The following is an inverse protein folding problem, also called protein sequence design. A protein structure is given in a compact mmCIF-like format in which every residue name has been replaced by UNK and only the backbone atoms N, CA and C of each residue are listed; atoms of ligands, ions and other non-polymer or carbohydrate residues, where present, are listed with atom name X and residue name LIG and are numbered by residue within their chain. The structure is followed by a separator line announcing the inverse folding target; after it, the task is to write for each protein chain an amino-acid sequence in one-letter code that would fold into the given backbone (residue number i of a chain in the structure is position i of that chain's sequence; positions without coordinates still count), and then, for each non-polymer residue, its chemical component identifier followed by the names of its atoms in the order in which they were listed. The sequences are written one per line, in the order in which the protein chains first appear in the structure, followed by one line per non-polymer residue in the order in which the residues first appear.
data_IF_839116212331
#
_entry.id   IF_839116212331
#
_cell.length_a   1.000
_cell.length_b   1.000
_cell.length_c   1.000
_cell.angle_alpha   90.00
_cell.angle_beta   90.00
_cell.angle_gamma   90.00
#
_symmetry.space_group_name_H-M   'P 1'
#
loop_
_entity.id
_entity.type
_entity.pdbx_description
1 polymer ?
#
# COMPACT_ATOMS: atom_id res chain seq x y z
N UNK A 1 -32.76 39.12 -42.14
CA UNK A 1 -33.49 38.06 -40.42
C UNK A 1 -32.00 37.56 -40.39
N UNK A 2 -31.29 38.10 -39.65
CA UNK A 2 -30.03 37.38 -39.22
C UNK A 2 -29.94 36.66 -38.12
N UNK A 3 -29.69 35.43 -38.71
CA UNK A 3 -29.53 33.99 -37.78
C UNK A 3 -28.70 34.17 -36.61
N UNK A 4 -29.01 34.72 -35.53
CA UNK A 4 -27.83 34.62 -34.03
C UNK A 4 -27.52 33.49 -33.83
N UNK A 5 -25.85 32.86 -33.97
CA UNK A 5 -25.77 31.51 -33.91
C UNK A 5 -25.66 31.74 -32.15
N UNK A 6 -26.40 30.91 -31.54
CA UNK A 6 -26.54 30.76 -30.42
C UNK A 6 -25.16 29.84 -29.58
N UNK A 7 -23.98 31.00 -28.89
CA UNK A 7 -23.07 30.36 -28.11
C UNK A 7 -23.35 29.41 -27.13
N UNK A 8 -23.16 28.06 -27.07
CA UNK A 8 -23.46 27.46 -26.03
C UNK A 8 -22.37 27.76 -25.01
N UNK A 9 -22.37 28.33 -24.01
CA UNK A 9 -21.04 28.74 -22.79
C UNK A 9 -20.98 26.92 -22.21
N UNK A 10 -20.19 26.50 -22.11
CA UNK A 10 -19.81 25.41 -21.75
C UNK A 10 -19.39 25.42 -20.34
N UNK A 11 -18.96 26.61 -19.65
CA UNK A 11 -18.39 26.96 -18.19
C UNK A 11 -19.89 27.47 -17.02
N UNK A 12 -20.01 27.24 -16.07
CA UNK A 12 -21.13 27.23 -15.23
C UNK A 12 -21.48 26.02 -14.95
N UNK A 13 -22.09 26.46 -13.06
CA UNK A 13 -22.39 25.51 -12.52
C UNK A 13 -23.24 24.38 -12.65
N UNK A 14 -24.15 25.02 -14.12
CA UNK A 14 -25.11 24.06 -15.03
C UNK A 14 -24.50 23.24 -15.84
N UNK A 15 -23.39 23.30 -16.10
CA UNK A 15 -22.66 22.47 -17.18
C UNK A 15 -22.96 21.23 -16.74
N UNK A 16 -23.35 20.53 -17.80
CA UNK A 16 -23.47 18.82 -17.13
C UNK A 16 -21.50 18.57 -17.12
N UNK A 17 -21.45 18.25 -16.08
CA UNK A 17 -20.62 17.22 -15.81
C UNK A 17 -19.91 15.97 -17.17
N UNK A 18 -19.27 15.92 -17.94
CA UNK A 18 -18.64 15.10 -19.02
C UNK A 18 -18.80 13.65 -18.15
N UNK A 19 -19.47 12.52 -18.02
CA UNK A 19 -19.72 11.66 -17.87
C UNK A 19 -18.76 10.89 -18.09
N UNK A 20 -17.11 10.96 -17.23
CA UNK A 20 -16.11 10.16 -17.85
C UNK A 20 -16.54 8.34 -18.19
N UNK A 21 -15.98 8.42 -19.51
CA UNK A 21 -16.48 7.47 -20.49
C UNK A 21 -16.44 6.36 -19.90
N UNK A 22 -16.85 5.11 -18.87
CA UNK A 22 -16.59 3.93 -18.25
C UNK A 22 -16.57 2.94 -19.08
N UNK A 23 -15.25 2.41 -19.37
CA UNK A 23 -14.82 1.62 -20.22
C UNK A 23 -15.40 0.09 -20.09
N UNK A 24 -16.05 -0.63 -20.49
CA UNK A 24 -16.15 -2.03 -20.60
C UNK A 24 -15.84 -3.38 -19.27
N UNK A 25 -14.44 -2.91 -19.67
CA UNK A 25 -13.39 -3.40 -18.35
C UNK A 25 -13.70 -2.79 -17.22
N UNK A 26 -13.75 -1.74 -16.90
CA UNK A 26 -14.17 -0.75 -15.24
C UNK A 26 -15.52 -1.39 -15.23
N UNK A 27 -16.67 -1.61 -15.74
CA UNK A 27 -17.75 -2.26 -15.50
C UNK A 27 -17.64 -3.56 -14.94
N UNK A 28 -16.69 -4.33 -15.88
CA UNK A 28 -16.58 -5.61 -15.08
C UNK A 28 -15.29 -5.87 -13.91
N UNK A 29 -14.96 -5.02 -13.80
CA UNK A 29 -14.14 -4.61 -12.36
C UNK A 29 -14.86 -4.67 -11.02
N UNK A 30 -14.56 -5.41 -9.80
CA UNK A 30 -15.02 -6.46 -9.29
C UNK A 30 -14.67 -5.07 -8.04
N UNK A 31 -13.35 -3.85 -8.56
CA UNK A 31 -12.57 -3.37 -7.34
C UNK A 31 -13.88 -2.08 -6.85
N UNK A 32 -13.49 -1.75 -5.72
CA UNK A 32 -14.26 -0.55 -5.14
C UNK A 32 -13.26 0.51 -5.60
N UNK A 33 -12.31 0.79 -5.76
CA UNK A 33 -11.33 1.86 -6.90
C UNK A 33 -11.24 1.60 -7.80
N UNK A 34 -10.87 2.73 -9.05
CA UNK A 34 -10.89 3.39 -10.11
C UNK A 34 -9.24 2.82 -10.59
N UNK A 35 -8.82 3.73 -9.81
CA UNK A 35 -7.10 3.64 -9.81
C UNK A 35 -6.46 3.06 -8.82
N UNK A 36 -5.67 2.13 -9.76
CA UNK A 36 -4.96 0.64 -9.38
C UNK A 36 -3.52 1.36 -8.52
N UNK A 37 -3.31 0.66 -8.06
CA UNK A 37 -1.92 0.53 -7.19
C UNK A 37 -0.31 0.68 -7.60
N UNK A 38 0.56 1.19 -7.68
CA UNK A 38 1.43 1.88 -8.42
C UNK A 38 2.15 1.25 -7.59
N UNK A 39 3.42 0.63 -9.05
CA UNK A 39 4.81 -0.09 -8.48
C UNK A 39 5.63 0.68 -8.46
N UNK A 40 6.92 1.51 -8.30
CA UNK A 40 8.10 1.69 -8.39
C UNK A 40 9.21 0.82 -8.85
N UNK A 41 9.79 0.54 -9.45
CA UNK A 41 11.18 -0.37 -9.73
C UNK A 41 12.65 0.36 -9.45
N UNK A 42 12.86 0.71 -8.36
CA UNK A 42 14.47 1.09 -8.02
C UNK A 42 15.12 0.44 -8.89
N UNK A 43 15.45 -0.84 -9.26
CA UNK A 43 16.22 -1.53 -10.40
C UNK A 43 16.40 -0.57 -11.61
N UNK A 44 14.89 -0.18 -11.52
CA UNK A 44 14.64 0.72 -13.23
C UNK A 44 15.04 2.20 -13.13
N UNK A 45 15.31 2.62 -12.06
CA UNK A 45 15.63 3.79 -11.99
C UNK A 45 17.30 4.34 -12.62
N UNK A 46 17.07 5.52 -13.35
CA UNK A 46 18.64 5.65 -13.96
C UNK A 46 19.57 5.95 -12.39
N UNK A 47 20.86 5.93 -13.00
CA UNK A 47 22.13 6.64 -11.86
C UNK A 47 21.44 7.63 -11.51
N UNK A 48 20.88 8.94 -12.87
CA UNK A 48 20.77 10.18 -12.32
C UNK A 48 19.65 10.47 -12.00
N UNK A 49 18.72 9.73 -11.97
CA UNK A 49 17.41 9.76 -11.39
C UNK A 49 17.95 9.64 -9.90
N UNK A 50 18.36 8.22 -9.61
CA UNK A 50 18.62 8.06 -7.90
C UNK A 50 19.32 8.90 -7.57
N UNK A 51 20.60 9.78 -7.94
CA UNK A 51 21.55 11.04 -7.46
C UNK A 51 20.39 12.45 -6.92
N UNK A 52 19.19 12.52 -8.43
CA UNK A 52 18.42 13.77 -8.48
C UNK A 52 17.69 13.39 -6.76
N UNK A 53 17.00 11.87 -6.91
CA UNK A 53 16.05 11.66 -5.46
C UNK A 53 17.04 12.31 -4.28
N UNK A 54 18.25 11.88 -4.10
CA UNK A 54 19.22 11.86 -2.71
C UNK A 54 19.52 13.69 -2.46
N UNK A 55 19.64 14.59 -3.83
CA UNK A 55 20.14 15.83 -3.95
C UNK A 55 18.77 16.62 -3.42
N UNK A 56 17.80 16.50 -3.94
CA UNK A 56 16.33 17.04 -3.29
C UNK A 56 16.05 16.64 -1.91
N UNK A 57 16.50 15.55 -1.35
CA UNK A 57 15.66 15.16 -0.21
C UNK A 57 17.21 14.44 0.62
N UNK A 58 18.35 15.66 1.10
CA UNK A 58 19.48 15.12 1.58
C UNK A 58 19.23 14.43 3.03
N UNK A 59 18.10 15.12 3.66
CA UNK A 59 17.81 14.55 4.81
C UNK A 59 17.78 13.37 5.30
N UNK A 60 18.39 12.35 6.26
CA UNK A 60 18.31 11.32 6.42
C UNK A 60 17.89 10.68 7.41
N UNK A 61 18.57 11.70 8.89
CA UNK A 61 18.11 11.51 9.72
C UNK A 61 17.46 12.39 10.96
N UNK A 62 16.09 12.28 11.04
CA UNK A 62 15.25 12.34 11.38
C UNK A 62 14.35 11.95 12.48
N UNK A 63 13.70 12.24 13.80
CA UNK A 63 13.47 11.62 14.46
C UNK A 63 12.65 11.33 14.10
N UNK A 64 12.00 9.31 14.86
CA UNK A 64 10.91 8.97 14.13
C UNK A 64 10.76 7.65 15.64
N UNK A 65 9.24 7.75 15.72
CA UNK A 65 8.94 6.12 17.04
C UNK A 65 9.91 4.91 16.51
N UNK A 66 10.44 4.49 17.41
CA UNK A 66 10.96 3.31 17.53
C UNK A 66 10.34 2.11 17.84
N UNK A 67 9.41 1.83 19.08
CA UNK A 67 8.47 1.33 19.61
C UNK A 67 7.06 2.10 19.48
N UNK A 68 6.06 1.03 19.61
CA UNK A 68 4.80 1.49 19.36
C UNK A 68 4.13 2.16 20.50
N UNK A 69 4.67 1.99 21.54
CA UNK A 69 4.35 2.95 22.58
C UNK A 69 4.87 4.40 22.42
N UNK A 70 5.67 4.75 21.86
CA UNK A 70 6.05 5.79 21.29
C UNK A 70 4.96 7.00 20.21
N UNK A 71 4.41 5.74 19.20
CA UNK A 71 3.69 6.31 18.44
C UNK A 71 1.86 6.01 18.79
N UNK A 72 1.91 5.39 19.19
CA UNK A 72 0.25 4.94 19.49
C UNK A 72 -0.98 6.29 19.34
N UNK A 73 -0.59 7.29 20.64
CA UNK A 73 -1.36 8.24 20.40
C UNK A 73 -0.29 9.68 19.51
N UNK A 74 0.49 9.51 18.95
CA UNK A 74 0.65 10.03 17.63
C UNK A 74 -0.01 11.11 16.80
N UNK A 75 0.04 11.96 15.49
CA UNK A 75 -1.16 12.17 14.65
C UNK A 75 -1.32 11.17 13.95
N UNK A 76 -3.01 11.06 13.70
CA UNK A 76 -3.06 10.84 12.59
C UNK A 76 -4.05 11.33 11.33
N UNK A 77 -3.55 11.38 10.12
CA UNK A 77 -2.68 10.03 9.59
C UNK A 77 -1.32 10.28 9.67
N UNK A 78 -0.85 8.99 9.98
CA UNK A 78 0.93 9.12 10.33
C UNK A 78 1.55 9.57 9.55
N UNK A 79 2.92 10.50 9.99
CA UNK A 79 3.55 11.00 8.88
C UNK A 79 4.53 10.29 8.64
N UNK A 80 4.54 8.90 9.15
CA UNK A 80 5.71 8.01 9.19
C UNK A 80 5.83 7.27 8.52
N UNK A 81 5.66 7.66 7.15
CA UNK A 81 5.43 6.45 5.82
C UNK A 81 6.70 5.15 5.93
N UNK A 82 7.40 5.70 6.33
CA UNK A 82 8.91 4.56 5.91
C UNK A 82 8.68 4.00 7.09
N UNK A 83 7.77 3.68 8.00
CA UNK A 83 7.44 2.70 8.70
C UNK A 83 6.85 1.49 8.08
N UNK A 84 7.05 0.38 8.65
CA UNK A 84 6.57 -0.76 8.28
C UNK A 84 5.14 -1.27 7.93
N UNK A 85 4.04 -0.59 9.15
CA UNK A 85 3.10 -1.16 8.79
C UNK A 85 2.43 0.20 9.10
N UNK A 86 2.82 1.38 7.95
CA UNK A 86 2.04 2.21 6.95
C UNK A 86 1.62 1.30 6.04
N UNK A 87 0.10 1.82 5.18
CA UNK A 87 -0.40 1.76 4.75
C UNK A 87 -1.10 2.11 3.54
N UNK A 88 0.04 3.29 3.18
CA UNK A 88 0.79 4.25 2.32
C UNK A 88 1.46 3.08 0.86
N UNK A 89 2.50 2.63 2.04
CA UNK A 89 3.60 2.42 1.11
C UNK A 89 4.08 0.80 1.54
N UNK A 90 4.35 0.18 0.45
CA UNK A 90 4.69 -1.51 1.38
C UNK A 90 6.06 -1.72 0.00
N UNK A 91 6.85 -2.20 0.92
CA UNK A 91 8.59 -2.29 0.49
C UNK A 91 8.70 -3.70 0.12
N UNK A 92 8.76 -4.36 -1.48
CA UNK A 92 9.35 -5.53 -1.06
C UNK A 92 10.59 -6.26 -0.36
N UNK A 93 11.04 -6.84 0.34
CA UNK A 93 12.66 -6.76 1.23
C UNK A 93 13.65 -7.62 -0.14
N UNK A 94 12.85 -8.12 -1.35
CA UNK A 94 13.59 -9.16 -2.21
C UNK A 94 14.17 -8.09 -3.16
N UNK A 95 13.21 -7.05 -3.63
CA UNK A 95 13.82 -6.51 -5.06
C UNK A 95 13.91 -5.15 -4.72
N UNK A 96 13.49 -4.41 -3.70
CA UNK A 96 13.55 -2.93 -2.79
C UNK A 96 12.41 -1.93 -3.63
N UNK A 97 11.65 -2.99 -4.48
CA UNK A 97 10.41 -2.16 -5.13
C UNK A 97 9.31 -1.35 -4.22
N UNK A 98 9.01 -0.61 -4.63
CA UNK A 98 7.60 0.31 -3.69
C UNK A 98 7.15 0.75 -4.41
N UNK A 99 5.72 -0.25 -3.54
CA UNK A 99 4.14 -0.23 -3.99
C UNK A 99 3.32 0.87 -3.06
N UNK A 100 2.97 1.70 -4.20
CA UNK A 100 2.24 2.95 -3.23
C UNK A 100 0.72 2.45 -3.51
N UNK A 101 -0.10 2.19 -2.37
CA UNK A 101 -1.62 1.28 -2.21
C UNK A 101 -2.76 2.25 -2.73
N UNK A 102 -2.27 3.65 -2.76
CA UNK A 102 -3.65 4.74 -3.11
C UNK A 102 -2.41 5.92 -3.80
N UNK A 103 -1.97 5.49 -5.17
CA UNK A 103 -1.43 6.64 -6.24
C UNK A 103 -2.40 8.11 -6.26
N UNK A 104 -3.34 7.83 -5.92
CA UNK A 104 -4.69 8.60 -6.09
C UNK A 104 -4.37 9.72 -4.95
N UNK A 105 -4.59 9.41 -4.05
CA UNK A 105 -4.75 10.21 -2.27
C UNK A 105 -3.10 10.53 -1.95
N UNK A 106 -3.22 11.31 -1.20
CA UNK A 106 -1.81 12.25 -0.48
C UNK A 106 -1.97 11.15 1.04
N UNK A 107 -1.22 11.45 1.53
CA UNK A 107 -1.32 10.99 2.70
C UNK A 107 -2.13 11.06 4.14
N UNK A 108 -2.22 12.85 3.87
CA UNK A 108 -3.14 13.77 5.02
C UNK A 108 -4.82 13.54 4.45
N UNK A 109 -4.71 13.11 3.17
CA UNK A 109 -5.96 12.33 2.56
C UNK A 109 -6.77 10.91 3.03
N UNK A 110 -5.90 9.77 3.52
CA UNK A 110 -5.77 8.69 3.94
C UNK A 110 -7.28 8.54 5.16
N UNK A 111 -8.14 7.48 4.99
CA UNK A 111 -9.02 7.56 6.63
C UNK A 111 -7.89 6.49 7.58
N UNK A 112 -7.39 5.91 6.75
CA UNK A 112 -6.45 4.92 7.34
C UNK A 112 -5.21 4.66 7.46
N UNK A 113 -4.48 4.96 7.95
CA UNK A 113 -2.60 4.93 7.83
C UNK A 113 -1.82 4.02 8.69
N UNK A 114 -2.71 3.04 9.44
CA UNK A 114 -1.94 2.28 10.16
C UNK A 114 -2.25 0.78 10.22
N UNK A 115 -1.31 -0.35 9.94
CA UNK A 115 -2.52 -1.33 10.07
C UNK A 115 -2.83 -2.03 11.25
N UNK A 116 -1.24 -1.22 12.32
CA UNK A 116 -1.52 -1.26 13.25
C UNK A 116 -3.08 -1.00 14.24
N UNK A 117 -3.15 0.31 14.07
CA UNK A 117 -4.51 0.45 14.44
C UNK A 117 -5.75 0.12 14.40
N UNK A 118 -5.82 -1.12 13.08
CA UNK A 118 -6.69 -1.97 12.50
C UNK A 118 -7.14 -2.87 13.40
N UNK A 119 -5.50 -3.63 13.19
CA UNK A 119 -5.59 -4.70 13.66
C UNK A 119 -6.13 -4.51 15.45
N UNK A 120 -5.93 -3.76 16.33
CA UNK A 120 -5.78 -3.42 17.73
C UNK A 120 -7.76 -3.23 18.27
N UNK A 121 -8.53 -2.60 16.82
CA UNK A 121 -9.47 -2.00 16.95
C UNK A 121 -10.60 -3.71 17.08
N UNK A 122 -9.86 -4.64 15.90
CA UNK A 122 -10.53 -6.15 16.41
C UNK A 122 -11.91 -6.30 15.06
N UNK A 123 -12.07 -7.15 14.47
CA UNK A 123 -13.46 -7.33 13.61
C UNK A 123 -13.48 -7.12 12.46
N UNK A 124 -12.56 -6.90 12.01
CA UNK A 124 -12.67 -6.16 9.98
C UNK A 124 -12.79 -7.43 9.11
N UNK A 125 -13.54 -7.20 8.24
CA UNK A 125 -13.86 -8.26 7.35
C UNK A 125 -12.82 -7.89 6.41
N UNK A 126 -12.92 -9.19 5.31
CA UNK A 126 -11.68 -9.17 4.29
C UNK A 126 -12.66 -8.09 3.16
N UNK A 127 -13.81 -7.10 3.35
CA UNK A 127 -14.41 -6.62 2.27
C UNK A 127 -13.63 -5.09 2.38
N UNK A 128 -13.57 -5.01 4.13
CA UNK A 128 -12.66 -4.17 4.44
C UNK A 128 -11.24 -3.82 4.45
N UNK A 129 -10.46 -4.90 4.84
CA UNK A 129 -9.34 -4.79 4.46
C UNK A 129 -8.92 -5.00 3.35
N UNK A 130 -9.52 -5.21 2.35
CA UNK A 130 -9.49 -5.18 0.74
C UNK A 130 -9.91 -3.53 0.46
N UNK A 131 -10.63 -2.91 0.53
CA UNK A 131 -10.85 -1.01 1.12
C UNK A 131 -9.60 -0.82 1.25
N UNK A 132 -9.25 -0.79 2.16
CA UNK A 132 -8.19 -0.49 3.06
C UNK A 132 -6.72 -0.70 2.62
N UNK A 133 -6.43 -1.57 1.64
CA UNK A 133 -5.02 -1.75 1.21
C UNK A 133 -5.41 -1.87 -0.43
N UNK A 134 -6.22 -1.27 -0.66
CA UNK A 134 -6.65 -1.07 -2.34
C UNK A 134 -6.30 -2.93 -3.12
N UNK A 135 -6.86 -3.70 -2.36
CA UNK A 135 -7.05 -4.72 -3.06
C UNK A 135 -8.40 -5.60 -3.07
N UNK A 136 -8.74 -6.60 -3.89
CA UNK A 136 -10.01 -7.06 -3.91
C UNK A 136 -10.18 -8.08 -2.55
N UNK A 137 -11.59 -8.30 -2.48
CA UNK A 137 -11.94 -9.48 -1.19
C UNK A 137 -10.75 -10.73 -1.45
N UNK A 138 -11.00 -11.51 -2.86
CA UNK A 138 -10.42 -12.48 -3.17
C UNK A 138 -9.48 -12.28 -2.91
N UNK A 139 -8.72 -11.45 -3.40
CA UNK A 139 -7.26 -11.35 -2.95
C UNK A 139 -6.42 -11.58 -1.60
N UNK A 140 -7.23 -10.82 -1.01
CA UNK A 140 -6.95 -10.58 1.02
C UNK A 140 -7.29 -12.31 1.68
N UNK A 141 -8.40 -13.00 0.65
CA UNK A 141 -8.92 -14.26 0.93
C UNK A 141 -7.20 -14.95 0.73
N UNK A 142 -6.99 -15.35 -0.17
CA UNK A 142 -5.85 -15.64 -0.90
C UNK A 142 -4.65 -15.45 0.47
N UNK A 143 -4.52 -14.24 0.75
CA UNK A 143 -2.82 -13.72 1.22
C UNK A 143 -3.31 -14.52 2.94
N UNK A 144 -4.62 -14.50 3.72
CA UNK A 144 -4.95 -15.05 4.56
C UNK A 144 -4.91 -16.65 4.40
N UNK A 145 -5.71 -17.17 3.59
CA UNK A 145 -5.06 -18.84 3.33
C UNK A 145 -3.65 -18.92 3.50
N UNK A 146 -2.90 -18.64 2.39
CA UNK A 146 -1.33 -18.91 2.21
C UNK A 146 -0.65 -17.92 3.73
N UNK A 147 -1.06 -17.33 4.72
CA UNK A 147 -0.20 -16.66 6.05
C UNK A 147 -0.69 -17.97 6.71
N UNK A 148 -2.02 -18.29 7.00
CA UNK A 148 -2.07 -19.62 7.76
C UNK A 148 -1.58 -20.80 7.69
N UNK A 149 -2.17 -21.19 6.55
CA UNK A 149 -0.39 -22.12 5.81
C UNK A 149 0.71 -22.10 6.74
N UNK A 150 1.18 -21.02 6.58
CA UNK A 150 2.62 -20.95 6.56
C UNK A 150 2.86 -20.93 8.07
N UNK A 151 1.94 -20.19 8.87
CA UNK A 151 1.72 -20.09 10.58
C UNK A 151 1.94 -21.83 10.96
N UNK A 152 0.93 -22.10 10.27
CA UNK A 152 1.13 -23.86 11.03
C UNK A 152 2.32 -24.33 10.39
N UNK A 153 2.83 -24.65 9.21
CA UNK A 153 4.00 -25.38 9.06
C UNK A 153 5.50 -24.45 9.86
N UNK A 154 5.32 -23.40 10.26
CA UNK A 154 5.98 -22.89 10.83
C UNK A 154 5.64 -23.18 12.36
N UNK A 155 5.00 -23.67 12.92
CA UNK A 155 4.29 -24.41 13.98
C UNK A 155 4.73 -25.84 14.35
N UNK A 156 4.42 -26.81 13.41
CA UNK A 156 4.92 -27.67 13.32
C UNK A 156 6.57 -27.80 13.08
N UNK A 157 7.36 -26.97 12.78
CA UNK A 157 8.70 -26.80 12.18
C UNK A 157 8.85 -26.79 14.11
N UNK A 158 8.84 -25.83 15.09
CA UNK A 158 8.84 -25.26 15.41
C UNK A 158 8.79 -26.65 17.27
N UNK A 159 7.66 -27.31 16.92
CA UNK A 159 7.45 -28.62 17.62
C UNK A 159 8.82 -29.73 17.27
N UNK A 160 8.99 -30.09 16.23
CA UNK A 160 10.25 -30.71 15.89
C UNK A 160 11.84 -30.23 16.27
N UNK A 161 11.75 -29.26 16.40
CA UNK A 161 12.77 -28.37 17.01
C UNK A 161 14.01 -29.21 18.10
N UNK A 162 12.85 -29.74 18.66
CA UNK A 162 13.47 -30.15 20.07
C UNK A 162 13.84 -31.92 19.71
N UNK A 163 13.57 -32.50 18.18
CA UNK A 163 13.90 -33.73 17.99
C UNK A 163 15.03 -33.58 16.81
N UNK A 164 15.51 -32.11 16.73
CA UNK A 164 16.68 -32.28 16.03
C UNK A 164 18.12 -31.97 16.82
N UNK A 165 18.89 -32.80 16.31
CA UNK A 165 19.88 -33.23 17.61
C UNK A 165 20.76 -32.25 16.64
N UNK A 166 21.39 -30.99 17.53
CA UNK A 166 22.55 -29.53 16.49
C UNK A 166 23.07 -30.65 15.46
N UNK A 167 23.23 -30.93 14.91
CA UNK A 167 24.32 -31.57 13.31
C UNK A 167 24.84 -30.44 13.69
N UNK A 168 26.30 -31.13 13.07
CA UNK A 168 27.75 -29.47 13.29
C UNK A 168 27.12 -28.84 12.30
N UNK A 169 27.71 -27.12 13.23
CA UNK A 169 27.49 -26.04 12.52
C UNK A 169 28.33 -26.22 10.64
N UNK A 170 27.64 -26.66 9.94
CA UNK A 170 28.41 -26.71 8.68
C UNK A 170 28.80 -25.31 8.63
N UNK A 171 29.98 -24.84 8.59
CA UNK A 171 30.50 -23.63 7.87
C UNK A 171 30.29 -23.31 6.64
N UNK A 172 29.37 -22.02 6.43
CA UNK A 172 28.55 -21.32 5.48
C UNK A 172 30.32 -20.90 4.82
N UNK A 173 30.48 -21.30 3.64
CA UNK A 173 31.73 -20.91 2.77
C UNK A 173 31.36 -19.83 1.97
N UNK A 174 31.11 -18.01 2.73
CA UNK A 174 31.17 -17.14 2.38
C UNK A 174 31.93 -16.95 0.62
#
# INVERSE_FOLDING_TARGET
MEIKEANLVTEGATALQEEEEITREQRRSRRKRDVRARTISVKRMTKRELEIGRLLYPETDYWKPRARTECVDGPRPCPFVSCKHHLYIDVSPRTGAIKLNFPDLEVWEMNESCALDIADRGGTTLEDVGAIMNLTRERIRQVEVKALAKMEALNDMEALRDYVDEGPLGRRRL
#
